data_IF_905581053691
#
_entry.id   IF_905581053691
#
_cell.length_a   1.000
_cell.length_b   1.000
_cell.length_c   1.000
_cell.angle_alpha   90.00
_cell.angle_beta   90.00
_cell.angle_gamma   90.00
#
_symmetry.space_group_name_H-M   'P 1'
#
loop_
_entity.id
_entity.type
_entity.pdbx_description
1 polymer ?
#
# COMPACT_ATOMS: atom_id res chain seq x y z
N UNK A 1 -18.83 -35.36 -26.12
CA UNK A 1 -19.35 -34.91 -24.59
C UNK A 1 -17.89 -34.11 -24.05
N UNK A 2 -17.76 -33.44 -24.96
CA UNK A 2 -16.24 -32.71 -24.47
C UNK A 2 -16.50 -30.88 -23.57
N UNK A 3 -17.81 -30.72 -23.66
CA UNK A 3 -18.23 -29.26 -23.73
C UNK A 3 -18.26 -28.72 -22.28
N UNK A 4 -18.36 -29.70 -21.22
CA UNK A 4 -18.32 -29.32 -19.61
C UNK A 4 -17.62 -29.16 -18.61
N UNK A 5 -16.36 -28.94 -19.00
CA UNK A 5 -15.25 -29.14 -17.97
C UNK A 5 -14.83 -27.77 -17.92
N UNK A 6 -14.70 -27.07 -19.17
CA UNK A 6 -14.02 -25.32 -19.23
C UNK A 6 -14.66 -24.22 -18.43
N UNK A 7 -16.46 -24.55 -18.32
CA UNK A 7 -16.66 -23.53 -17.70
C UNK A 7 -16.15 -23.49 -15.65
N UNK A 8 -16.13 -24.59 -15.50
CA UNK A 8 -16.45 -25.10 -14.08
C UNK A 8 -14.32 -24.47 -13.84
N UNK A 9 -13.59 -24.72 -14.35
CA UNK A 9 -12.40 -23.95 -14.02
C UNK A 9 -11.96 -22.77 -14.01
N UNK A 10 -12.56 -22.03 -14.87
CA UNK A 10 -12.64 -20.49 -14.98
C UNK A 10 -13.67 -19.93 -13.08
N UNK A 11 -14.54 -20.26 -13.31
CA UNK A 11 -15.58 -20.21 -11.94
C UNK A 11 -14.37 -20.34 -10.52
N UNK A 12 -14.00 -21.84 -10.90
CA UNK A 12 -13.14 -21.98 -9.66
C UNK A 12 -11.96 -21.58 -9.53
N UNK A 13 -11.11 -21.05 -10.72
CA UNK A 13 -9.91 -19.97 -10.54
C UNK A 13 -10.31 -18.71 -10.24
N UNK A 14 -11.45 -18.49 -10.72
CA UNK A 14 -11.94 -16.92 -10.21
C UNK A 14 -12.03 -16.91 -8.87
N UNK A 15 -12.78 -17.64 -8.38
CA UNK A 15 -13.02 -17.78 -7.00
C UNK A 15 -11.62 -18.06 -5.80
N UNK A 16 -11.21 -18.68 -6.40
CA UNK A 16 -9.25 -18.61 -5.17
C UNK A 16 -8.93 -17.97 -5.44
N UNK A 17 -8.48 -17.01 -6.73
CA UNK A 17 -7.69 -15.56 -6.38
C UNK A 17 -8.29 -14.80 -6.22
N UNK A 18 -9.77 -14.62 -5.93
CA UNK A 18 -10.33 -13.56 -5.07
C UNK A 18 -10.17 -14.16 -3.73
N UNK A 19 -10.52 -15.10 -3.06
CA UNK A 19 -10.17 -15.93 -1.62
C UNK A 19 -8.59 -15.22 -1.47
N UNK A 20 -7.81 -15.61 -1.92
CA UNK A 20 -5.94 -15.49 -2.18
C UNK A 20 -6.27 -14.09 -1.86
N UNK A 21 -6.75 -13.02 -2.88
CA UNK A 21 -6.76 -11.61 -2.46
C UNK A 21 -7.28 -10.96 -1.13
N UNK A 22 -8.27 -11.33 -0.79
CA UNK A 22 -9.00 -11.32 0.56
C UNK A 22 -8.21 -11.68 1.76
N UNK A 23 -7.35 -12.81 1.71
CA UNK A 23 -6.39 -13.42 2.59
C UNK A 23 -5.73 -12.03 2.60
N UNK A 24 -4.93 -12.28 1.60
CA UNK A 24 -3.43 -10.84 1.59
C UNK A 24 -4.24 -9.39 2.01
N UNK A 25 -5.22 -9.40 1.78
CA UNK A 25 -5.35 -8.13 2.28
C UNK A 25 -6.06 -7.68 3.84
N UNK A 26 -6.88 -8.59 4.01
CA UNK A 26 -6.82 -9.13 5.54
C UNK A 26 -5.77 -9.23 6.38
N UNK A 27 -4.66 -9.92 5.65
CA UNK A 27 -3.69 -10.07 6.93
C UNK A 27 -2.40 -8.91 6.73
N UNK A 28 -2.39 -7.82 5.86
CA UNK A 28 -2.23 -6.85 5.52
C UNK A 28 -2.53 -5.54 6.34
N UNK A 29 -3.69 -5.55 7.17
CA UNK A 29 -4.76 -5.08 7.88
C UNK A 29 -4.46 -5.70 9.19
N UNK A 30 -4.16 -6.76 9.37
CA UNK A 30 -3.76 -7.21 10.97
C UNK A 30 -2.47 -6.35 11.04
N UNK A 31 -1.61 -6.54 10.04
CA UNK A 31 0.05 -6.25 10.12
C UNK A 31 -0.11 -4.43 10.37
N UNK A 32 -1.24 -3.55 9.69
CA UNK A 32 -0.64 -2.46 9.76
C UNK A 32 -1.32 -1.89 11.16
N UNK A 33 -2.32 -3.04 11.77
CA UNK A 33 -3.18 -2.68 12.97
C UNK A 33 -2.39 -2.87 14.21
N UNK A 34 -1.60 -4.00 13.84
CA UNK A 34 -0.60 -4.62 14.75
C UNK A 34 0.70 -3.29 14.98
N UNK A 35 0.93 -3.07 14.14
CA UNK A 35 2.18 -1.99 14.07
C UNK A 35 1.50 -0.30 14.39
N UNK A 36 0.33 -0.20 14.51
CA UNK A 36 -0.09 1.27 15.13
C UNK A 36 -0.53 0.91 16.36
N UNK A 37 -1.46 -0.20 16.59
CA UNK A 37 -1.40 -0.33 18.29
C UNK A 37 -0.68 -0.42 18.94
N UNK A 38 0.72 -1.42 18.55
CA UNK A 38 1.95 -1.17 19.44
C UNK A 38 2.62 -0.35 19.57
N UNK A 39 2.44 1.13 18.31
CA UNK A 39 3.03 2.20 18.70
C UNK A 39 2.16 3.30 19.78
N UNK A 40 0.93 3.16 19.85
CA UNK A 40 -0.11 3.90 20.56
C UNK A 40 0.46 3.10 21.86
N UNK A 41 0.84 2.23 22.52
CA UNK A 41 0.35 1.64 23.77
C UNK A 41 1.27 1.60 24.49
N UNK A 42 2.71 2.48 24.22
CA UNK A 42 3.89 2.39 24.95
C UNK A 42 4.38 1.45 25.63
N UNK A 43 4.52 0.19 24.75
CA UNK A 43 5.18 -1.29 24.73
C UNK A 43 4.36 -2.16 26.31
N UNK A 44 3.91 -0.94 27.19
CA UNK A 44 3.46 -1.55 28.49
C UNK A 44 2.80 -3.30 28.49
N UNK A 45 1.59 -3.05 27.38
CA UNK A 45 0.32 -4.05 27.29
C UNK A 45 1.51 -5.48 26.50
N UNK A 46 1.75 -5.10 25.86
CA UNK A 46 2.82 -6.13 24.71
C UNK A 46 3.92 -6.70 25.09
N UNK A 47 4.31 -5.69 25.98
CA UNK A 47 5.76 -6.12 26.69
C UNK A 47 6.01 -7.73 27.17
N UNK A 48 5.43 -8.65 27.54
CA UNK A 48 5.63 -10.23 26.70
C UNK A 48 5.44 -10.23 25.65
N UNK A 49 6.49 -10.24 24.83
CA UNK A 49 7.08 -10.42 23.17
C UNK A 49 6.53 -11.79 22.81
N UNK A 50 5.37 -11.65 22.68
CA UNK A 50 5.30 -12.98 21.83
C UNK A 50 5.87 -13.37 20.83
N UNK A 51 6.32 -14.70 20.86
CA UNK A 51 7.72 -15.30 20.01
C UNK A 51 7.25 -14.81 18.82
N UNK A 52 7.75 -14.14 17.53
CA UNK A 52 7.61 -13.58 16.37
C UNK A 52 6.72 -15.22 15.25
N UNK A 53 7.02 -16.17 16.13
CA UNK A 53 6.42 -17.32 14.89
C UNK A 53 4.77 -17.51 15.44
N UNK A 54 4.49 -17.01 16.67
CA UNK A 54 3.16 -17.10 17.09
C UNK A 54 2.54 -15.82 17.09
N UNK A 55 2.85 -14.81 16.91
CA UNK A 55 2.47 -13.21 16.42
C UNK A 55 2.09 -13.58 14.95
N UNK A 56 3.18 -14.46 13.88
CA UNK A 56 2.16 -15.35 12.33
C UNK A 56 1.17 -15.73 12.66
N UNK A 57 1.43 -16.82 13.60
CA UNK A 57 0.21 -18.20 13.86
C UNK A 57 -1.17 -17.15 13.70
N UNK A 58 -0.86 -16.08 14.70
CA UNK A 58 -2.43 -15.61 15.24
C UNK A 58 -2.88 -14.55 13.87
N UNK A 59 -2.39 -13.87 13.55
CA UNK A 59 -2.49 -12.97 12.62
C UNK A 59 -3.12 -13.88 11.35
N UNK A 60 -1.94 -15.25 10.87
CA UNK A 60 -2.98 -15.75 10.17
C UNK A 60 -4.53 -16.53 10.05
N UNK A 61 -4.60 -16.77 11.70
CA UNK A 61 -6.09 -17.55 11.85
C UNK A 61 -6.74 -15.74 11.55
N UNK A 62 -6.82 -14.95 12.40
CA UNK A 62 -7.19 -13.57 11.85
C UNK A 62 -7.55 -13.50 11.06
N UNK A 63 -6.55 -13.32 9.77
CA UNK A 63 -7.20 -13.14 8.31
C UNK A 63 -7.72 -14.12 8.16
N UNK A 64 -7.38 -15.05 8.15
CA UNK A 64 -8.29 -16.34 7.57
C UNK A 64 -9.91 -16.29 8.16
N UNK A 65 -9.90 -16.14 9.34
CA UNK A 65 -11.58 -16.04 9.58
C UNK A 65 -11.85 -14.19 9.10
N UNK A 66 -11.33 -13.30 9.18
CA UNK A 66 -11.54 -12.12 8.73
C UNK A 66 -11.50 -12.53 7.04
N UNK A 67 -11.17 -13.09 6.35
CA UNK A 67 -11.37 -13.51 4.88
C UNK A 67 -12.49 -14.02 4.76
N UNK A 68 -13.14 -15.14 5.26
CA UNK A 68 -14.07 -16.07 5.06
C UNK A 68 -15.25 -15.35 5.98
N UNK A 69 -15.25 -14.53 6.80
CA UNK A 69 -16.42 -13.72 6.90
C UNK A 69 -16.76 -12.62 5.83
N UNK A 70 -15.63 -11.97 5.21
CA UNK A 70 -15.92 -10.92 3.81
C UNK A 70 -16.55 -11.72 2.70
N UNK A 71 -15.91 -13.14 2.81
CA UNK A 71 -16.20 -13.48 1.22
C UNK A 71 -17.85 -13.96 1.68
N UNK A 72 -17.92 -14.35 2.75
CA UNK A 72 -19.34 -15.07 2.98
C UNK A 72 -20.42 -13.49 3.53
N UNK A 73 -20.04 -12.83 2.62
CA UNK A 73 -21.04 -11.53 2.58
C UNK A 73 -20.68 -10.25 3.32
N UNK A 74 -19.92 -10.37 3.73
CA UNK A 74 -19.08 -9.36 4.29
C UNK A 74 -18.60 -8.26 3.98
N UNK A 75 -18.59 -8.19 2.00
CA UNK A 75 -18.20 -6.99 0.88
C UNK A 75 -19.87 -6.28 1.40
N UNK A 76 -20.78 -7.29 1.53
CA UNK A 76 -21.83 -6.67 1.13
C UNK A 76 -22.68 -5.94 1.78
N UNK A 77 -22.67 -6.24 3.28
CA UNK A 77 -22.82 -5.78 4.48
C UNK A 77 -22.04 -4.08 4.55
N UNK A 78 -21.04 -4.20 4.57
CA UNK A 78 -19.97 -2.77 4.37
C UNK A 78 -20.31 -2.04 2.91
N UNK A 79 -21.10 -2.22 2.17
CA UNK A 79 -20.98 -2.07 0.99
C UNK A 79 -19.81 -1.61 0.10
N UNK A 80 -18.86 -2.31 0.20
CA UNK A 80 -17.61 -2.73 -0.53
C UNK A 80 -17.86 -3.27 -1.56
N UNK A 81 -16.90 -2.85 -2.58
CA UNK A 81 -16.90 -3.89 -3.99
C UNK A 81 -15.63 -4.81 -3.78
N UNK A 82 -16.52 -6.27 -3.51
CA UNK A 82 -15.54 -7.22 -4.09
C UNK A 82 -14.46 -7.48 -5.05
N UNK A 83 -14.97 -6.72 -6.17
CA UNK A 83 -13.99 -6.73 -7.47
C UNK A 83 -12.41 -6.13 -7.19
N UNK A 84 -12.15 -5.17 -6.21
CA UNK A 84 -11.47 -4.32 -5.83
C UNK A 84 -10.26 -4.81 -5.13
N UNK A 85 -10.72 -6.30 -5.08
CA UNK A 85 -9.48 -6.57 -3.46
C UNK A 85 -8.06 -6.68 -3.78
N UNK A 86 -7.90 -6.89 -5.57
CA UNK A 86 -6.48 -6.92 -6.22
C UNK A 86 -6.04 -5.78 -6.89
N UNK A 87 -6.98 -4.58 -6.32
CA UNK A 87 -6.33 -3.08 -6.78
C UNK A 87 -5.96 -2.60 -5.03
N UNK A 88 -6.45 -3.43 -4.04
CA UNK A 88 -6.16 -2.45 -3.17
C UNK A 88 -4.90 -3.54 -2.48
N UNK A 89 -4.80 -4.47 -3.07
CA UNK A 89 -3.34 -5.53 -2.17
C UNK A 89 -2.15 -4.50 -3.30
N UNK A 90 -2.18 -4.04 -4.11
CA UNK A 90 -1.45 -3.52 -5.34
C UNK A 90 -1.10 -2.20 -4.73
N UNK A 91 -2.53 -1.25 -4.33
CA UNK A 91 -1.94 0.20 -3.73
C UNK A 91 -1.70 -0.15 -2.60
N UNK A 92 -1.89 -0.95 -1.89
CA UNK A 92 -1.56 -0.82 -0.58
C UNK A 92 -0.25 -1.51 0.28
N UNK A 93 0.26 -2.11 -0.75
CA UNK A 93 1.33 -3.06 -0.46
C UNK A 93 2.52 -2.54 -1.21
N UNK A 94 2.32 -2.22 -2.39
CA UNK A 94 3.49 -1.82 -3.77
C UNK A 94 3.30 -0.15 -3.88
N UNK A 95 2.02 0.41 -4.42
CA UNK A 95 1.85 1.39 -5.59
C UNK A 95 2.01 2.60 -4.42
N UNK A 96 1.34 3.05 -3.31
CA UNK A 96 0.80 3.85 -2.86
C UNK A 96 2.42 4.11 -2.16
N UNK A 97 2.63 2.70 -1.26
CA UNK A 97 4.20 2.99 -0.40
C UNK A 97 5.06 3.52 -1.26
N UNK A 98 5.06 3.16 -2.62
CA UNK A 98 6.43 3.73 -3.70
C UNK A 98 6.26 4.86 -3.97
N UNK A 99 4.96 4.86 -4.48
CA UNK A 99 4.94 6.74 -4.76
C UNK A 99 5.15 7.60 -3.85
N UNK A 100 4.72 7.54 -2.87
CA UNK A 100 5.21 9.01 -1.33
C UNK A 100 6.61 8.34 -1.07
N UNK A 101 8.09 7.67 -2.04
CA UNK A 101 8.82 7.21 -0.91
C UNK A 101 9.85 8.96 -1.04
N UNK A 102 10.15 9.38 -1.98
CA UNK A 102 10.40 10.84 -1.90
C UNK A 102 9.87 11.31 -0.52
N UNK A 103 8.80 11.29 -0.59
CA UNK A 103 8.02 12.26 0.45
C UNK A 103 9.45 11.38 2.25
N UNK A 104 8.88 10.14 2.07
CA UNK A 104 9.23 9.52 2.92
C UNK A 104 10.87 9.49 3.54
N UNK A 105 11.55 9.46 2.24
CA UNK A 105 12.74 9.89 2.59
C UNK A 105 13.17 10.96 3.01
N UNK A 106 12.33 12.10 2.57
CA UNK A 106 12.60 13.75 3.06
C UNK A 106 12.21 13.55 4.73
N UNK A 107 11.07 12.92 5.21
CA UNK A 107 10.60 12.88 6.59
C UNK A 107 11.56 12.29 7.43
N UNK A 108 12.37 10.82 6.81
CA UNK A 108 13.55 11.05 7.13
C UNK A 108 14.20 11.60 7.82
N UNK A 109 15.29 12.65 7.01
CA UNK A 109 15.57 13.25 7.49
C UNK A 109 15.46 14.68 8.32
N UNK A 110 14.04 14.88 8.59
CA UNK A 110 13.65 15.68 9.63
C UNK A 110 13.19 14.95 10.84
N UNK A 111 12.67 13.72 10.84
CA UNK A 111 12.56 12.93 12.07
C UNK A 111 13.31 11.51 11.79
N UNK A 112 14.67 11.54 12.38
CA UNK A 112 15.17 10.18 12.39
C UNK A 112 14.64 9.08 12.72
N UNK A 113 13.89 9.47 14.25
CA UNK A 113 13.34 8.50 14.87
C UNK A 113 12.30 7.71 14.43
N UNK A 114 11.80 8.13 13.38
CA UNK A 114 10.98 7.20 12.49
C UNK A 114 9.85 6.86 12.83
N UNK A 115 9.26 6.52 14.30
CA UNK A 115 8.40 5.47 14.70
C UNK A 115 7.04 5.98 14.72
N UNK A 116 6.32 7.05 14.26
CA UNK A 116 5.21 7.54 14.57
C UNK A 116 4.56 7.93 12.78
N UNK A 117 5.64 8.55 12.46
CA UNK A 117 5.23 9.29 11.18
C UNK A 117 5.16 7.70 10.38
N UNK A 118 5.99 6.55 10.51
CA UNK A 118 5.95 5.50 9.33
C UNK A 118 4.85 5.41 9.86
N UNK A 119 4.47 4.68 10.51
CA UNK A 119 3.20 4.22 11.20
C UNK A 119 1.46 5.12 10.53
N UNK A 120 1.79 6.46 11.07
CA UNK A 120 1.10 7.09 10.42
C UNK A 120 0.93 6.89 9.30
N UNK A 121 1.79 7.16 7.98
CA UNK A 121 1.70 6.67 7.03
C UNK A 121 1.16 5.40 6.67
N UNK A 122 1.49 4.15 7.00
CA UNK A 122 1.21 2.55 6.45
C UNK A 122 -0.14 2.61 6.79
N UNK A 123 -1.01 3.51 7.92
CA UNK A 123 -2.16 3.12 8.03
C UNK A 123 -3.19 4.46 6.94
N UNK A 124 -2.53 5.57 7.09
CA UNK A 124 -2.93 6.64 5.57
C UNK A 124 -3.10 5.52 4.29
N UNK A 125 -1.79 4.79 4.01
CA UNK A 125 -1.84 4.60 2.98
C UNK A 125 -2.84 3.61 2.92
N UNK A 126 -3.34 2.37 3.81
CA UNK A 126 -4.22 1.50 3.59
C UNK A 126 -5.59 1.77 3.23
N UNK A 127 -5.97 2.75 4.30
CA UNK A 127 -7.02 3.76 4.16
C UNK A 127 -7.50 3.88 2.83
N UNK A 128 -6.36 5.00 2.38
CA UNK A 128 -6.90 5.46 1.35
C UNK A 128 -6.68 4.36 -0.07
N UNK A 129 -5.98 3.60 -0.21
CA UNK A 129 -6.34 2.22 -0.82
C UNK A 129 -7.68 1.43 -0.53
N UNK A 130 -8.01 1.41 0.51
CA UNK A 130 -9.13 1.15 0.83
C UNK A 130 -10.38 1.74 -0.10
N UNK A 131 -9.72 2.82 0.04
CA UNK A 131 -11.17 3.98 -0.12
C UNK A 131 -11.23 3.60 -1.99
N UNK A 132 -9.82 3.99 -2.44
CA UNK A 132 -9.52 3.88 -3.83
C UNK A 132 -10.26 2.64 -4.31
N UNK A 133 -9.98 1.10 -3.61
CA UNK A 133 -10.33 -0.17 -4.41
C UNK A 133 -11.54 -0.50 -4.32
N UNK A 134 -12.24 -0.10 -3.15
CA UNK A 134 -13.35 -0.84 -2.61
C UNK A 134 -14.64 0.33 -2.48
N UNK A 135 -14.41 1.34 -2.59
CA UNK A 135 -15.66 2.62 -2.57
C UNK A 135 -15.69 3.46 -4.12
N UNK A 136 -15.13 3.19 -4.85
CA UNK A 136 -14.98 3.57 -6.49
C UNK A 136 -13.90 5.32 -6.32
N UNK A 137 -13.30 4.89 -5.73
CA UNK A 137 -12.23 5.92 -5.35
C UNK A 137 -11.42 6.12 -6.69
N UNK A 138 -10.73 5.59 -7.28
CA UNK A 138 -10.21 5.36 -8.69
C UNK A 138 -10.84 5.71 -9.77
N UNK A 139 -12.65 5.67 -9.84
CA UNK A 139 -13.68 6.01 -10.94
C UNK A 139 -13.64 7.05 -10.15
N UNK A 140 -14.12 7.48 -9.06
CA UNK A 140 -14.61 9.04 -8.95
C UNK A 140 -13.30 10.20 -9.18
N UNK A 141 -11.95 9.66 -9.18
CA UNK A 141 -10.87 10.71 -9.60
C UNK A 141 -10.11 10.55 -11.35
N UNK A 142 -11.28 9.21 -12.10
CA UNK A 142 -11.26 8.93 -13.04
C UNK A 142 -9.79 8.95 -13.48
N UNK A 143 -9.16 7.82 -12.27
CA UNK A 143 -7.89 7.10 -12.29
C UNK A 143 -8.25 5.42 -12.49
N UNK A 144 -7.16 5.03 -13.13
CA UNK A 144 -7.14 3.85 -13.47
C UNK A 144 -6.22 3.43 -12.35
N UNK A 145 -5.69 1.54 -12.26
CA UNK A 145 -4.51 1.26 -11.95
C UNK A 145 -2.81 1.87 -12.66
N UNK A 146 -3.21 1.72 -13.72
CA UNK A 146 -2.34 2.14 -14.79
C UNK A 146 -1.71 3.65 -14.57
N UNK A 147 -2.51 4.18 -14.26
CA UNK A 147 -1.73 5.73 -13.65
C UNK A 147 -1.00 5.80 -12.33
N UNK A 148 -1.72 4.85 -11.61
CA UNK A 148 -0.69 4.81 -10.15
C UNK A 148 0.51 4.08 -10.42
N UNK A 149 0.46 3.24 -11.50
CA UNK A 149 1.73 2.71 -12.01
C UNK A 149 2.69 3.45 -12.84
N UNK A 150 2.20 4.31 -13.42
CA UNK A 150 3.15 5.48 -14.29
C UNK A 150 3.38 6.20 -13.26
N UNK A 151 2.69 7.00 -12.06
CA UNK A 151 3.10 7.68 -11.17
C UNK A 151 4.55 7.45 -10.50
N UNK A 152 4.35 5.82 -10.39
CA UNK A 152 5.39 5.15 -9.91
C UNK A 152 6.58 5.18 -10.54
N UNK A 153 6.32 5.14 -11.76
CA UNK A 153 7.55 5.23 -12.74
C UNK A 153 8.25 6.33 -12.58
N UNK A 154 7.25 7.52 -12.33
CA UNK A 154 8.44 8.55 -12.57
C UNK A 154 8.56 9.44 -11.24
N UNK A 155 7.98 8.86 -10.49
CA UNK A 155 8.83 8.77 -9.14
C UNK A 155 9.95 7.92 -8.66
N UNK A 156 10.29 6.71 -9.18
CA UNK A 156 11.61 6.16 -9.20
C UNK A 156 12.50 6.63 -9.99
N UNK A 157 12.00 7.59 -11.21
CA UNK A 157 12.88 7.98 -12.33
C UNK A 157 13.24 9.09 -12.28
N UNK A 158 12.38 10.32 -11.73
CA UNK A 158 13.32 11.41 -10.87
C UNK A 158 13.94 11.49 -9.24
N UNK A 159 12.98 10.62 -8.83
CA UNK A 159 13.86 10.60 -7.45
C UNK A 159 15.32 9.78 -7.32
N UNK A 160 15.47 9.03 -8.25
CA UNK A 160 17.09 8.14 -8.60
C UNK A 160 17.97 9.43 -8.86
N UNK A 161 17.41 10.59 -9.41
CA UNK A 161 18.68 11.33 -9.68
C UNK A 161 19.04 12.25 -8.31
N UNK A 162 18.08 12.64 -7.35
CA UNK A 162 18.63 13.23 -6.36
C UNK A 162 19.23 12.33 -5.30
N UNK A 163 18.91 10.27 -5.43
CA UNK A 163 19.91 9.74 -4.90
C UNK A 163 21.13 9.79 -5.72
N UNK A 164 21.17 10.09 -6.82
CA UNK A 164 22.15 9.89 -7.91
C UNK A 164 23.47 11.50 -7.29
N UNK A 165 22.86 12.37 -7.32
CA UNK A 165 23.53 13.50 -6.63
C UNK A 165 23.66 13.62 -5.44
N UNK A 166 23.25 12.58 -4.19
CA UNK A 166 23.45 12.67 -3.13
C UNK A 166 24.74 11.73 -2.98
N UNK A 167 25.13 9.88 -3.18
CA UNK A 167 25.86 9.25 -3.28
C UNK A 167 27.14 9.20 -4.54
N UNK A 168 26.78 9.63 -5.09
CA UNK A 168 27.95 9.57 -6.53
C UNK A 168 28.49 11.19 -6.15
N UNK A 169 27.78 12.45 -6.14
CA UNK A 169 28.19 13.48 -6.38
C UNK A 169 28.55 14.24 -5.22
N UNK A 170 28.55 13.85 -4.06
CA UNK A 170 28.83 14.33 -2.79
C UNK A 170 28.14 15.45 -2.49
N UNK A 171 26.82 15.75 -2.97
CA UNK A 171 25.84 16.82 -2.85
C UNK A 171 25.41 16.70 -1.33
N UNK A 172 26.08 17.43 -0.35
CA UNK A 172 25.15 16.86 0.88
C UNK A 172 23.62 18.27 1.37
N UNK A 173 24.49 19.26 0.70
CA UNK A 173 22.95 19.84 0.89
C UNK A 173 21.66 20.04 0.68
N UNK A 174 22.14 18.86 -0.57
CA UNK A 174 20.05 18.27 -0.52
C UNK A 174 19.71 17.24 0.44
N UNK A 175 20.52 17.02 1.25
CA UNK A 175 20.28 16.14 2.39
C UNK A 175 19.74 16.82 3.33
N UNK A 176 19.77 18.38 3.15
CA UNK A 176 19.73 18.82 4.08
C UNK A 176 17.94 19.42 4.32
N UNK A 177 17.51 19.08 5.80
CA UNK A 177 15.74 18.90 5.69
C UNK A 177 14.72 19.65 4.93
N UNK A 178 15.00 21.08 5.39
CA UNK A 178 13.75 21.79 4.28
C UNK A 178 14.20 21.83 2.70
N UNK A 179 15.74 21.72 1.85
CA UNK A 179 15.90 21.14 0.93
C UNK A 179 15.54 19.79 0.22
N UNK A 180 15.45 18.60 1.15
CA UNK A 180 14.92 17.40 0.75
C UNK A 180 13.28 16.98 0.59
N UNK A 181 13.21 17.84 1.70
CA UNK A 181 11.51 18.07 1.85
C UNK A 181 10.73 18.60 0.13
N UNK A 182 11.61 20.02 -0.03
CA UNK A 182 11.31 20.82 -1.09
C UNK A 182 11.16 19.76 -2.64
N UNK A 183 12.69 19.15 -2.10
CA UNK A 183 12.74 18.14 -3.66
C UNK A 183 12.00 16.89 -3.75
N UNK A 184 11.57 16.40 -2.34
CA UNK A 184 10.32 15.43 -2.57
C UNK A 184 9.42 16.08 -3.04
N UNK A 185 8.85 17.12 -2.46
CA UNK A 185 7.93 17.90 -3.09
C UNK A 185 7.48 17.52 -4.31
N UNK A 186 8.50 18.47 -4.59
CA UNK A 186 8.88 18.75 -6.48
C UNK A 186 8.65 17.57 -7.45
N UNK A 187 9.74 16.63 -6.93
CA UNK A 187 9.79 15.54 -7.52
C UNK A 187 8.12 14.13 -7.55
N UNK A 188 7.50 14.31 -6.16
CA UNK A 188 5.78 14.10 -6.34
C UNK A 188 5.40 15.03 -7.05
N UNK A 189 4.97 16.27 -7.18
CA UNK A 189 4.10 17.12 -7.98
C UNK A 189 4.54 17.11 -9.40
N UNK A 190 5.87 16.50 -9.94
CA UNK A 190 6.43 16.22 -11.35
C UNK A 190 5.69 14.65 -11.58
N UNK A 191 6.18 13.94 -10.56
CA UNK A 191 5.52 12.39 -11.53
C UNK A 191 3.87 12.57 -11.37
N UNK A 192 3.09 12.98 -9.99
CA UNK A 192 1.77 13.12 -10.68
C UNK A 192 1.39 13.81 -11.68
N UNK A 193 2.18 15.04 -11.97
CA UNK A 193 2.19 15.51 -13.56
C UNK A 193 1.73 14.94 -14.72
N UNK A 194 3.72 14.21 -14.67
CA UNK A 194 4.08 13.44 -15.45
C UNK A 194 2.76 12.08 -15.94
N UNK A 195 2.39 11.03 -14.65
CA UNK A 195 2.00 10.10 -14.46
C UNK A 195 0.54 10.46 -14.87
N UNK A 196 0.00 11.37 -15.00
CA UNK A 196 -1.47 12.20 -15.27
C UNK A 196 -1.65 12.59 -16.74
N UNK A 197 -0.73 13.23 -17.24
CA UNK A 197 -0.81 14.01 -17.91
C UNK A 197 -0.55 13.03 -19.47
N UNK A 198 0.38 12.10 -19.36
CA UNK A 198 0.87 11.09 -20.35
C UNK A 198 -0.16 10.10 -20.71
N UNK A 199 -0.73 10.13 -21.27
CA UNK A 199 -1.31 8.73 -22.52
C UNK A 199 0.52 7.76 -22.57
N UNK A 200 0.86 6.92 -22.65
CA UNK A 200 2.09 6.73 -22.89
C UNK A 200 1.37 5.99 -24.65
N UNK A 201 1.95 6.07 -25.99
CA UNK A 201 1.38 5.57 -26.73
C UNK A 201 1.47 4.28 -26.92
#
# INVERSE_FOLDING_TARGET
MAESRRPSLHSAAGNLSRTLGTLVAVCWLVLASSVALARTTDGSVVAESLPLELFWAVAFVLAAVGAMWLVGGGYDRIGADPTGVWSFVWLAIFLLPLAFVPLRVAVGFVDPTGSLLDTVFVVAVTVVAGWLAFYGGLERLSLTLDDVVRVVVFVVALGSISLAAIFLFDVDWVARPPIAVVVALTIQAAACWLGLSRELP
#
